data_IF_856450068355
#
_entry.id   IF_856450068355
#
_cell.length_a   1.000
_cell.length_b   1.000
_cell.length_c   1.000
_cell.angle_alpha   90.00
_cell.angle_beta   90.00
_cell.angle_gamma   90.00
#
_symmetry.space_group_name_H-M   'P 1'
#
loop_
_entity.id
_entity.type
_entity.pdbx_description
1 polymer ?
#
# COMPACT_ATOMS: atom_id res chain seq x y z
N UNK A 1 -24.42 7.04 14.02
CA UNK A 1 -23.25 7.70 14.09
C UNK A 1 -23.17 8.09 12.15
N UNK A 2 -22.94 9.32 12.45
CA UNK A 2 -22.20 9.96 10.45
C UNK A 2 -21.27 9.89 10.50
N UNK A 3 -20.27 9.89 9.39
CA UNK A 3 -19.17 9.64 9.21
C UNK A 3 -18.95 10.29 7.78
N UNK A 4 -17.67 11.01 7.75
CA UNK A 4 -17.78 12.13 7.23
C UNK A 4 -16.02 10.97 6.65
N UNK A 5 -16.20 10.36 5.66
CA UNK A 5 -14.91 10.21 4.92
C UNK A 5 -14.22 10.59 4.04
N UNK A 6 -13.08 11.22 3.70
CA UNK A 6 -12.27 11.68 2.70
C UNK A 6 -12.02 10.46 1.80
N UNK A 7 -12.94 11.09 0.88
CA UNK A 7 -12.61 9.88 -0.76
C UNK A 7 -11.46 10.49 -1.61
N UNK A 8 -10.94 11.74 -1.94
CA UNK A 8 -10.18 12.58 -2.58
C UNK A 8 -9.13 11.61 -3.36
N UNK A 9 -8.38 10.60 -2.38
CA UNK A 9 -7.22 10.00 -3.00
C UNK A 9 -7.79 8.79 -4.41
N UNK A 10 -9.07 8.48 -3.84
CA UNK A 10 -9.48 7.19 -5.02
C UNK A 10 -9.52 7.75 -6.57
N UNK A 11 -8.84 9.68 -6.81
CA UNK A 11 -8.94 9.82 -8.02
C UNK A 11 -6.88 9.27 -8.28
N UNK A 12 -6.37 8.90 -7.45
CA UNK A 12 -4.69 8.94 -7.47
C UNK A 12 -4.94 7.47 -7.88
N UNK A 13 -3.93 7.05 -9.05
CA UNK A 13 -3.04 5.67 -9.61
C UNK A 13 -2.58 5.18 -8.56
N UNK A 14 -2.34 5.44 -7.23
CA UNK A 14 -1.58 5.03 -5.87
C UNK A 14 -1.94 4.12 -5.16
N UNK A 15 -1.03 3.58 -4.53
CA UNK A 15 -1.44 2.93 -3.38
C UNK A 15 -2.64 3.27 -2.07
N UNK A 16 -2.36 4.62 -2.14
CA UNK A 16 -3.10 5.37 -1.25
C UNK A 16 -4.41 5.33 -1.68
N UNK A 17 -4.30 5.72 -2.80
CA UNK A 17 -5.76 5.41 -3.78
C UNK A 17 -6.54 4.64 -4.30
N UNK A 18 -5.54 2.98 -4.27
CA UNK A 18 -6.13 1.64 -4.51
C UNK A 18 -7.21 1.43 -2.58
N UNK A 19 -5.79 1.87 -1.65
CA UNK A 19 -6.61 1.70 -0.36
C UNK A 19 -7.74 2.45 -0.28
N UNK A 20 -7.65 3.51 -0.24
CA UNK A 20 -9.22 4.35 0.34
C UNK A 20 -10.34 3.77 -0.77
N UNK A 21 -10.16 3.75 -1.92
CA UNK A 21 -11.19 2.71 -3.07
C UNK A 21 -11.80 1.64 -2.48
N UNK A 22 -10.72 0.84 -2.39
CA UNK A 22 -11.33 -0.54 -1.65
C UNK A 22 -12.08 -0.44 -0.03
N UNK A 23 -11.31 0.45 0.63
CA UNK A 23 -12.07 0.73 2.45
C UNK A 23 -13.14 1.27 2.13
N UNK A 24 -13.25 2.24 1.41
CA UNK A 24 -14.62 2.98 1.22
C UNK A 24 -15.63 1.98 0.47
N UNK A 25 -15.12 1.29 -0.48
CA UNK A 25 -16.50 0.31 -1.09
C UNK A 25 -16.81 -0.62 -0.03
N UNK A 26 -15.95 -1.18 0.45
CA UNK A 26 -16.28 -2.34 1.25
C UNK A 26 -16.81 -1.75 2.66
N UNK A 27 -16.75 -0.06 3.03
CA UNK A 27 -17.66 0.30 4.43
C UNK A 27 -18.64 0.69 3.87
N UNK A 28 -19.15 0.50 2.56
CA UNK A 28 -20.58 1.03 2.03
C UNK A 28 -21.27 -0.15 2.01
N UNK A 29 -20.48 -1.27 1.21
CA UNK A 29 -21.05 -2.95 1.40
C UNK A 29 -21.57 -3.06 3.50
N UNK A 30 -20.83 -3.20 3.90
CA UNK A 30 -21.64 -3.19 5.11
C UNK A 30 -22.46 -2.64 5.61
N UNK A 31 -23.42 -1.79 4.60
CA UNK A 31 -24.51 -1.12 4.96
C UNK A 31 -24.94 -0.49 6.15
N UNK A 32 -23.93 -0.09 6.94
CA UNK A 32 -24.50 1.09 8.22
C UNK A 32 -24.96 2.46 7.55
N UNK A 33 -25.84 2.74 8.32
CA UNK A 33 -26.22 3.92 8.19
C UNK A 33 -25.29 5.26 8.42
N UNK A 34 -25.26 6.47 8.05
CA UNK A 34 -24.29 7.29 8.14
C UNK A 34 -22.97 7.70 7.65
N UNK A 35 -22.23 6.98 6.46
CA UNK A 35 -21.21 6.96 5.94
C UNK A 35 -21.48 8.26 4.70
N UNK A 36 -21.12 8.81 4.73
CA UNK A 36 -20.79 9.94 3.45
C UNK A 36 -19.44 10.56 2.94
N UNK A 37 -19.35 10.98 2.00
CA UNK A 37 -18.45 11.38 1.36
C UNK A 37 -18.06 12.56 1.53
N UNK A 38 -17.06 13.02 2.16
CA UNK A 38 -16.48 14.72 2.49
C UNK A 38 -15.40 14.76 2.65
N UNK A 39 -14.75 15.90 2.59
CA UNK A 39 -13.56 16.33 2.39
C UNK A 39 -13.34 17.21 3.72
N UNK A 40 -14.63 17.32 4.14
CA UNK A 40 -14.78 18.20 5.08
C UNK A 40 -15.69 17.34 6.66
N UNK A 41 -15.11 17.89 7.53
CA UNK A 41 -15.66 17.56 8.77
C UNK A 41 -17.00 18.57 9.23
N UNK A 42 -18.31 18.28 8.14
CA UNK A 42 -19.37 18.98 8.04
C UNK A 42 -20.46 18.47 8.71
N UNK A 43 -21.19 18.28 9.75
CA UNK A 43 -22.45 17.60 9.19
C UNK A 43 -22.41 16.13 10.01
N UNK A 44 -21.34 15.59 10.75
CA UNK A 44 -20.64 14.50 10.81
C UNK A 44 -20.35 14.38 12.20
N UNK A 45 -20.37 12.81 13.19
CA UNK A 45 -19.92 12.80 14.23
C UNK A 45 -18.47 12.44 14.74
N UNK A 46 -17.88 11.61 13.11
CA UNK A 46 -15.96 11.60 13.27
C UNK A 46 -16.14 11.93 11.96
N UNK A 47 -14.65 11.91 11.70
CA UNK A 47 -13.97 12.89 10.38
C UNK A 47 -13.03 11.55 10.36
N UNK A 48 -12.87 11.09 8.98
CA UNK A 48 -11.70 10.18 8.68
C UNK A 48 -10.82 10.58 7.68
N UNK A 49 -10.11 10.59 7.42
CA UNK A 49 -9.13 10.99 6.65
C UNK A 49 -7.63 9.79 6.51
N UNK A 50 -8.41 8.94 4.86
CA UNK A 50 -7.47 7.70 4.64
C UNK A 50 -6.00 8.31 4.36
N UNK A 51 -5.15 9.19 4.04
CA UNK A 51 -3.99 9.21 4.00
C UNK A 51 -3.54 11.24 4.89
N UNK A 52 -2.18 11.27 4.84
CA UNK A 52 -1.85 12.44 6.08
C UNK A 52 -2.19 14.17 5.32
N UNK A 53 -2.13 13.54 3.94
CA UNK A 53 -2.93 15.24 3.62
C UNK A 53 -4.07 15.99 3.58
N UNK A 54 -5.02 14.38 4.08
CA UNK A 54 -6.15 15.29 4.56
C UNK A 54 -6.47 15.57 5.89
N UNK A 55 -5.54 15.53 6.80
CA UNK A 55 -5.59 15.41 8.38
C UNK A 55 -5.55 17.37 8.64
N UNK A 56 -6.57 17.47 9.47
CA UNK A 56 -6.37 18.85 10.27
C UNK A 56 -5.57 18.33 11.31
N UNK A 57 -4.82 20.18 12.00
CA UNK A 57 -4.60 20.21 12.52
C UNK A 57 -5.22 21.04 13.89
N UNK A 58 -6.59 21.27 13.80
CA UNK A 58 -7.79 21.71 14.08
C UNK A 58 -9.21 20.89 13.92
N UNK A 59 -9.35 19.71 13.96
CA UNK A 59 -10.56 18.89 13.55
C UNK A 59 -11.30 19.49 14.93
N UNK A 60 -13.10 19.78 14.24
CA UNK A 60 -13.97 20.42 14.95
C UNK A 60 -14.71 18.78 15.37
N UNK A 61 -14.50 17.81 15.54
CA UNK A 61 -14.83 16.29 15.72
C UNK A 61 -13.62 15.59 16.01
N UNK A 62 -14.21 14.45 16.31
CA UNK A 62 -13.18 13.17 16.72
C UNK A 62 -13.02 13.21 15.01
N UNK A 63 -11.18 13.14 14.84
CA UNK A 63 -10.69 12.37 13.61
C UNK A 63 -9.95 11.34 13.50
N UNK A 64 -10.06 10.24 12.86
CA UNK A 64 -9.44 9.47 12.48
C UNK A 64 -8.90 9.54 11.20
N UNK A 65 -7.39 8.95 11.34
CA UNK A 65 -6.76 9.10 10.20
C UNK A 65 -5.68 7.97 10.18
N UNK A 66 -5.55 7.43 8.76
CA UNK A 66 -4.93 6.35 8.57
C UNK A 66 -3.04 6.88 7.92
N UNK A 67 -2.32 6.52 8.79
CA UNK A 67 -1.26 6.45 8.26
C UNK A 67 -0.53 5.44 7.55
N UNK A 68 0.21 5.54 6.35
CA UNK A 68 0.31 3.97 5.88
C UNK A 68 1.99 4.06 5.68
N UNK A 69 2.92 4.92 6.06
CA UNK A 69 4.14 5.12 6.56
C UNK A 69 4.63 6.21 7.15
N UNK A 70 5.93 5.74 7.72
CA UNK A 70 6.91 7.23 7.92
C UNK A 70 8.43 7.30 7.18
N UNK A 71 8.01 6.59 6.31
CA UNK A 71 8.99 6.21 5.07
C UNK A 71 10.16 7.62 4.70
N UNK A 72 9.43 9.14 4.53
CA UNK A 72 10.15 10.20 4.48
C UNK A 72 10.77 10.72 5.65
N UNK A 73 10.03 10.43 7.01
CA UNK A 73 10.68 10.60 8.79
C UNK A 73 11.71 10.24 8.50
N UNK A 74 11.79 8.63 7.83
CA UNK A 74 13.32 7.50 8.52
C UNK A 74 14.42 7.94 7.71
N UNK A 75 13.46 8.67 6.34
CA UNK A 75 14.87 8.79 4.75
C UNK A 75 14.88 10.38 4.73
N UNK A 76 14.98 11.38 5.87
CA UNK A 76 15.48 12.78 5.25
C UNK A 76 16.17 13.04 4.10
N UNK A 77 17.33 12.11 4.28
CA UNK A 77 17.96 13.16 3.18
C UNK A 77 18.00 12.45 1.68
N UNK A 78 17.19 11.26 1.42
CA UNK A 78 16.46 10.75 -0.02
C UNK A 78 15.30 11.82 -0.08
N UNK A 79 14.57 12.58 0.99
CA UNK A 79 13.34 13.23 0.27
C UNK A 79 13.13 14.75 0.94
N UNK A 80 14.43 15.11 0.44
CA UNK A 80 15.30 16.60 0.68
C UNK A 80 13.78 17.71 1.08
N UNK A 81 12.43 17.61 0.04
CA UNK A 81 11.61 18.62 0.01
C UNK A 81 10.69 18.79 0.72
N UNK A 82 11.18 18.45 2.33
CA UNK A 82 10.08 18.26 3.29
C UNK A 82 10.03 19.85 4.03
N UNK A 83 9.84 20.63 3.74
CA UNK A 83 9.28 22.50 3.93
C UNK A 83 8.38 21.92 5.39
N UNK A 84 7.68 23.04 5.95
CA UNK A 84 6.91 23.56 6.65
C UNK A 84 5.71 22.79 6.60
N UNK A 85 5.34 22.55 5.42
CA UNK A 85 4.08 21.62 5.08
C UNK A 85 3.84 20.32 5.28
N UNK A 86 5.17 19.58 5.55
CA UNK A 86 5.72 18.36 5.78
C UNK A 86 5.24 18.08 7.42
N UNK A 87 6.24 18.86 7.99
CA UNK A 87 5.88 19.28 9.34
C UNK A 87 4.70 19.19 9.92
N UNK A 88 3.85 20.24 9.10
CA UNK A 88 2.26 20.37 9.45
C UNK A 88 1.58 19.28 9.44
N UNK A 89 1.61 18.45 8.30
CA UNK A 89 1.01 17.14 8.09
C UNK A 89 1.10 16.16 9.62
N UNK A 90 2.17 15.94 9.22
CA UNK A 90 2.49 14.71 10.78
C UNK A 90 2.08 15.30 12.40
N UNK A 91 2.68 16.83 12.56
CA UNK A 91 1.47 18.02 13.75
C UNK A 91 0.19 16.91 13.17
N UNK A 92 -0.89 17.11 12.58
CA UNK A 92 -2.32 17.21 12.39
C UNK A 92 -2.82 15.65 12.46
N UNK A 93 -1.44 14.85 12.69
CA UNK A 93 -2.04 13.26 12.53
C UNK A 93 -2.20 13.01 14.04
N UNK A 94 -1.31 13.91 14.85
CA UNK A 94 -0.66 13.57 16.44
C UNK A 94 -2.24 14.25 16.58
N UNK A 95 -3.24 14.99 16.08
CA UNK A 95 -4.02 15.51 16.33
C UNK A 95 -5.96 14.49 16.37
N UNK A 96 -5.11 13.69 15.44
CA UNK A 96 -6.17 12.36 15.29
C UNK A 96 -6.66 11.84 16.47
N UNK A 97 -7.74 11.71 16.81
CA UNK A 97 -8.52 10.62 18.01
C UNK A 97 -7.79 9.74 18.24
N UNK A 98 -7.67 8.89 17.16
CA UNK A 98 -7.41 7.84 16.54
C UNK A 98 -6.73 7.67 15.28
N UNK A 99 -5.54 6.66 15.21
CA UNK A 99 -4.52 6.52 14.14
C UNK A 99 -4.44 5.53 13.90
N UNK A 100 -5.03 4.68 12.53
CA UNK A 100 -5.19 3.26 11.66
C UNK A 100 -3.61 3.43 11.24
N UNK A 101 -3.00 2.02 10.99
CA UNK A 101 -1.78 1.93 10.53
C UNK A 101 -1.82 0.16 9.95
N UNK A 102 -1.37 0.48 8.78
CA UNK A 102 -1.77 -0.92 8.54
C UNK A 102 -1.19 -2.48 8.84
N UNK A 103 0.50 -1.76 9.59
CA UNK A 103 1.78 -3.15 10.85
C UNK A 103 1.82 -2.66 11.70
N UNK A 104 2.22 -3.84 12.72
CA UNK A 104 2.92 -3.19 13.98
C UNK A 104 3.99 -2.53 13.36
N UNK A 105 5.11 -2.60 12.58
CA UNK A 105 6.32 -2.46 12.31
C UNK A 105 5.62 -0.60 12.11
N UNK A 106 4.85 -0.04 11.27
CA UNK A 106 4.05 0.75 11.40
C UNK A 106 3.91 1.90 12.93
N UNK A 107 3.03 0.90 13.42
CA UNK A 107 3.01 1.51 14.97
C UNK A 107 4.03 1.80 15.56
N UNK A 108 5.16 0.95 15.44
CA UNK A 108 6.29 1.20 16.21
C UNK A 108 7.23 2.52 15.90
N UNK A 109 7.16 2.54 14.59
CA UNK A 109 7.85 4.01 14.01
C UNK A 109 6.92 5.40 14.87
N UNK A 110 5.11 5.52 14.49
CA UNK A 110 4.08 6.17 14.62
C UNK A 110 4.23 6.66 16.26
N UNK A 111 4.58 5.76 17.57
CA UNK A 111 5.06 5.75 18.39
C UNK A 111 6.15 6.37 19.04
N UNK A 112 7.24 5.81 18.32
CA UNK A 112 8.77 6.50 18.41
C UNK A 112 9.34 7.93 17.94
N UNK A 113 8.58 7.99 16.64
CA UNK A 113 8.79 9.15 15.49
C UNK A 113 7.84 10.56 15.63
N UNK A 114 6.50 9.95 16.48
CA UNK A 114 5.58 10.85 16.55
C UNK A 114 5.28 11.31 17.63
N UNK A 115 5.76 10.46 18.52
CA UNK A 115 5.01 10.25 20.15
C UNK A 115 3.83 9.99 20.06
N UNK A 116 3.15 9.21 19.56
CA UNK A 116 1.42 9.02 19.07
C UNK A 116 1.22 7.81 20.15
N UNK A 117 0.56 8.22 20.90
CA UNK A 117 0.85 7.15 22.57
C UNK A 117 -0.11 5.75 22.19
N UNK A 118 0.45 4.50 22.05
CA UNK A 118 0.03 3.31 21.85
C UNK A 118 -1.53 3.30 21.80
N UNK A 119 -2.06 3.68 22.52
CA UNK A 119 -4.10 3.13 23.20
C UNK A 119 -4.79 3.78 21.74
N UNK A 120 -3.81 4.61 21.10
CA UNK A 120 -4.60 5.63 19.61
C UNK A 120 -4.31 5.19 18.39
N UNK A 121 -3.33 3.90 18.47
CA UNK A 121 -2.96 3.47 17.65
C UNK A 121 -3.94 2.05 17.16
N UNK A 122 -4.70 1.77 15.98
CA UNK A 122 -5.10 0.65 15.56
C UNK A 122 -4.50 -0.09 14.76
N UNK A 123 -4.16 -1.50 14.72
CA UNK A 123 -3.40 -1.73 13.22
C UNK A 123 -4.36 -2.89 12.89
N UNK A 124 -4.78 -2.33 11.24
CA UNK A 124 -5.54 -2.98 10.40
C UNK A 124 -4.99 -3.29 9.12
N UNK A 125 -4.65 -4.01 8.82
CA UNK A 125 -3.95 -4.45 7.58
C UNK A 125 -5.10 -4.33 6.43
N UNK A 126 -4.39 -4.22 5.13
CA UNK A 126 -4.89 -4.10 3.84
C UNK A 126 -4.97 -5.29 2.96
N UNK A 127 -5.50 -5.19 2.08
CA UNK A 127 -5.91 -6.83 1.40
C UNK A 127 -5.70 -6.46 -0.01
N UNK A 128 -5.70 -7.27 -1.18
CA UNK A 128 -5.60 -7.49 -2.38
C UNK A 128 -7.01 -6.93 -2.96
N UNK A 129 -7.01 -5.69 -4.00
CA UNK A 129 -8.31 -5.08 -4.44
C UNK A 129 -8.86 -6.64 -5.02
N UNK A 130 -10.13 -6.57 -4.73
CA UNK A 130 -11.04 -7.78 -5.12
C UNK A 130 -11.07 -8.19 -6.77
N UNK A 131 -10.51 -7.12 -7.44
CA UNK A 131 -10.22 -7.51 -9.37
C UNK A 131 -8.53 -8.55 -8.91
N UNK A 132 -8.33 -8.44 -7.86
CA UNK A 132 -7.00 -9.03 -8.07
C UNK A 132 -6.75 -10.81 -7.93
N UNK A 133 -7.57 -11.54 -8.58
CA UNK A 133 -7.40 -12.71 -8.59
C UNK A 133 -7.07 -13.46 -9.32
N UNK A 134 -6.71 -14.58 -8.97
CA UNK A 134 -6.04 -15.87 -10.38
C UNK A 134 -6.92 -15.33 -11.80
N UNK A 135 -6.09 -15.34 -12.81
CA UNK A 135 -7.86 -15.24 -14.47
C UNK A 135 -7.35 -16.38 -15.31
N UNK A 136 -7.81 -17.21 -16.12
CA UNK A 136 -8.18 -18.04 -16.55
C UNK A 136 -7.01 -17.75 -17.76
N UNK A 137 -6.03 -18.94 -18.32
CA UNK A 137 -5.32 -18.64 -19.73
C UNK A 137 -5.55 -17.87 -20.72
N UNK A 138 -7.06 -18.34 -21.29
CA UNK A 138 -7.34 -17.56 -22.12
C UNK A 138 -7.19 -15.69 -22.41
N UNK A 139 -7.57 -15.06 -20.81
CA UNK A 139 -7.39 -13.74 -20.17
C UNK A 139 -5.82 -13.60 -20.24
N UNK A 140 -4.85 -14.67 -19.55
CA UNK A 140 -3.78 -14.34 -19.75
C UNK A 140 -3.08 -13.78 -20.99
N UNK A 141 -3.87 -14.89 -21.69
CA UNK A 141 -3.31 -14.83 -23.18
C UNK A 141 -3.01 -13.74 -23.75
N UNK A 142 -4.37 -13.46 -23.86
CA UNK A 142 -4.64 -11.87 -24.43
C UNK A 142 -4.04 -10.51 -24.23
N UNK A 143 -3.93 -10.62 -22.75
CA UNK A 143 -3.15 -9.80 -22.42
C UNK A 143 -1.59 -9.66 -22.36
N UNK A 144 -0.96 -11.00 -22.28
CA UNK A 144 0.28 -11.65 -23.09
C UNK A 144 0.51 -10.43 -24.01
N UNK A 145 -0.38 -10.85 -25.15
CA UNK A 145 -0.42 -10.41 -26.68
C UNK A 145 -0.30 -8.78 -26.85
N UNK A 146 -1.28 -8.50 -25.76
CA UNK A 146 -1.55 -6.59 -25.95
C UNK A 146 -0.38 -5.95 -25.42
N UNK A 147 0.12 -6.60 -24.97
CA UNK A 147 1.86 -5.97 -23.81
C UNK A 147 2.66 -6.15 -24.59
N UNK A 148 2.90 -7.61 -25.32
CA UNK A 148 4.44 -8.12 -25.83
C UNK A 148 5.28 -8.55 -25.07
N UNK A 149 4.21 -9.22 -23.68
CA UNK A 149 5.07 -9.69 -22.73
C UNK A 149 5.58 -11.15 -23.20
N UNK A 150 6.50 -11.61 -22.71
CA UNK A 150 7.57 -12.82 -22.79
C UNK A 150 6.96 -13.29 -22.34
N UNK A 151 6.55 -15.06 -22.76
CA UNK A 151 6.26 -16.57 -22.35
C UNK A 151 6.75 -16.63 -20.83
N UNK A 152 7.80 -16.14 -20.41
CA UNK A 152 8.04 -15.94 -18.98
C UNK A 152 9.21 -15.18 -18.50
N UNK A 153 8.85 -14.29 -17.30
CA UNK A 153 9.53 -12.97 -16.79
C UNK A 153 9.37 -13.01 -15.45
N UNK A 154 9.86 -12.53 -14.61
CA UNK A 154 9.60 -11.66 -13.26
C UNK A 154 9.01 -10.45 -13.26
N UNK A 155 8.59 -10.07 -12.62
CA UNK A 155 7.45 -9.10 -12.23
C UNK A 155 7.97 -7.75 -11.65
N UNK A 156 7.77 -6.90 -11.71
CA UNK A 156 7.78 -5.55 -10.72
C UNK A 156 6.67 -4.66 -11.00
N UNK A 157 6.01 -4.19 -9.95
CA UNK A 157 5.05 -3.49 -10.21
C UNK A 157 5.06 -2.18 -9.41
N UNK A 158 4.91 -0.69 -9.65
CA UNK A 158 4.70 0.00 -9.06
C UNK A 158 4.62 1.15 -9.62
N UNK A 159 4.61 2.38 -8.97
CA UNK A 159 4.76 3.76 -9.85
C UNK A 159 6.04 4.25 -10.26
N UNK A 160 6.15 4.37 -11.60
CA UNK A 160 7.64 4.84 -12.30
C UNK A 160 7.41 6.16 -12.61
N UNK A 161 6.83 6.77 -11.65
CA UNK A 161 6.53 8.39 -12.69
C UNK A 161 8.08 9.22 -12.30
N UNK A 162 8.29 8.93 -10.48
CA UNK A 162 9.42 9.65 -10.21
C UNK A 162 10.39 8.55 -9.40
N UNK A 163 11.48 8.49 -9.67
CA UNK A 163 12.34 7.61 -8.90
C UNK A 163 12.38 7.66 -7.78
N UNK A 164 12.17 6.26 -7.09
CA UNK A 164 12.51 6.11 -5.61
C UNK A 164 13.02 5.49 -5.35
N UNK A 165 14.48 5.92 -4.78
CA UNK A 165 15.68 4.70 -4.13
C UNK A 165 15.59 3.85 -3.35
N UNK A 166 14.07 3.46 -2.86
CA UNK A 166 13.99 2.11 -1.69
C UNK A 166 13.33 1.58 -2.55
N UNK A 167 12.92 1.81 -3.42
CA UNK A 167 11.99 0.88 -4.61
C UNK A 167 13.16 -0.15 -5.01
N UNK A 168 14.61 0.54 -5.38
CA UNK A 168 15.81 -0.51 -5.94
C UNK A 168 15.57 -0.86 -7.65
N UNK A 169 14.55 0.42 -8.41
CA UNK A 169 14.19 -0.56 -9.47
C UNK A 169 15.04 -0.55 -10.46
N UNK A 170 15.94 0.93 -10.52
CA UNK A 170 17.10 0.84 -11.58
C UNK A 170 18.30 0.26 -10.95
N UNK A 171 18.22 -0.40 -9.73
CA UNK A 171 19.44 -1.43 -9.11
C UNK A 171 18.85 -2.94 -9.73
N UNK A 172 17.71 -3.37 -9.69
CA UNK A 172 16.83 -4.36 -10.19
C UNK A 172 16.90 -4.71 -11.85
N UNK A 173 16.76 -3.31 -12.50
CA UNK A 173 16.40 -3.37 -14.36
C UNK A 173 18.17 -3.70 -14.46
N UNK A 174 19.39 -3.25 -14.01
CA UNK A 174 20.78 -3.56 -14.35
C UNK A 174 21.27 -5.11 -13.79
N UNK A 175 20.47 -5.17 -12.92
CA UNK A 175 21.04 -6.69 -12.39
C UNK A 175 21.36 -7.66 -13.21
N UNK A 176 22.02 -8.49 -12.74
CA UNK A 176 22.44 -9.83 -13.98
C UNK A 176 21.03 -10.79 -13.83
N UNK A 177 20.14 -11.24 -14.37
CA UNK A 177 18.96 -12.48 -14.42
C UNK A 177 19.21 -13.14 -15.68
N UNK A 178 18.40 -14.44 -15.58
CA UNK A 178 18.30 -15.37 -16.53
C UNK A 178 16.69 -15.08 -17.28
N UNK A 179 15.65 -14.45 -16.55
CA UNK A 179 14.15 -13.96 -17.14
C UNK A 179 14.40 -12.71 -17.91
N UNK A 180 13.79 -12.43 -18.96
CA UNK A 180 13.50 -11.16 -18.76
C UNK A 180 12.00 -10.46 -17.45
N UNK A 181 12.47 -8.78 -17.19
CA UNK A 181 11.93 -8.16 -16.54
C UNK A 181 10.71 -7.70 -16.80
N UNK A 182 9.54 -7.27 -16.42
CA UNK A 182 8.35 -6.76 -17.30
C UNK A 182 8.39 -5.82 -16.10
N UNK A 183 8.11 -4.56 -15.96
CA UNK A 183 8.05 -3.42 -14.91
C UNK A 183 6.65 -2.85 -15.53
N UNK A 184 5.54 -3.49 -14.47
CA UNK A 184 3.78 -2.72 -14.58
C UNK A 184 3.60 -1.12 -13.68
N UNK A 185 2.76 -0.12 -14.24
CA UNK A 185 2.71 1.04 -13.49
C UNK A 185 3.19 2.37 -14.60
N UNK A 186 1.95 3.55 -14.19
CA UNK A 186 2.67 5.20 -14.75
C UNK A 186 3.82 5.21 -14.46
N UNK A 187 4.40 5.45 -15.70
CA UNK A 187 5.67 5.25 -16.36
C UNK A 187 6.09 7.03 -16.64
N UNK A 188 7.47 7.68 -16.86
CA UNK A 188 8.08 8.73 -16.56
C UNK A 188 9.12 8.67 -18.00
N UNK A 189 9.83 9.69 -18.86
CA UNK A 189 11.05 9.71 -19.62
C UNK A 189 12.44 8.59 -18.43
N UNK A 190 12.27 9.08 -17.85
CA UNK A 190 13.45 7.70 -16.80
C UNK A 190 13.35 6.44 -16.82
N UNK A 191 12.09 6.32 -16.72
CA UNK A 191 11.34 4.66 -16.95
C UNK A 191 12.07 3.86 -18.08
N UNK A 192 11.72 4.88 -19.57
CA UNK A 192 11.88 4.35 -20.43
C UNK A 192 13.99 4.25 -20.74
N UNK A 193 14.76 4.69 -19.91
CA UNK A 193 15.84 4.89 -19.83
C UNK A 193 16.36 3.61 -19.26
N UNK A 194 15.71 2.45 -18.48
CA UNK A 194 16.19 1.40 -17.45
C UNK A 194 16.07 0.42 -18.98
N UNK A 195 17.73 -0.19 -18.42
CA UNK A 195 18.09 -1.27 -19.29
C UNK A 195 17.52 -2.47 -19.52
N UNK A 196 16.82 -3.50 -20.92
CA UNK A 196 16.48 -4.95 -20.79
C UNK A 196 15.11 -5.10 -19.91
N UNK A 197 14.63 -4.18 -19.99
CA UNK A 197 13.10 -4.02 -19.36
C UNK A 197 11.89 -3.78 -20.51
N UNK A 198 10.92 -4.65 -20.37
CA UNK A 198 9.40 -4.18 -21.02
C UNK A 198 8.55 -3.73 -20.02
N UNK A 199 8.41 -2.43 -20.22
CA UNK A 199 7.32 -1.42 -19.88
C UNK A 199 5.51 -1.64 -20.06
N UNK A 200 4.87 -1.70 -19.52
CA UNK A 200 3.41 -1.84 -19.87
C UNK A 200 2.52 -0.68 -19.50
N UNK A 201 3.03 0.48 -19.11
CA UNK A 201 2.65 1.35 -18.62
C UNK A 201 1.36 1.12 -17.71
N UNK A 202 0.86 2.23 -16.98
CA UNK A 202 -0.65 1.68 -16.29
C UNK A 202 -1.04 1.01 -17.18
N UNK A 203 -1.89 0.11 -16.11
CA UNK A 203 -2.91 -1.16 -16.75
C UNK A 203 -4.42 -0.75 -16.03
N UNK A 204 -5.37 -1.71 -16.54
CA UNK A 204 -6.88 -1.85 -15.45
C UNK A 204 -6.19 -3.03 -14.95
N UNK A 205 -7.11 -3.13 -13.67
CA UNK A 205 -7.08 -3.86 -12.43
C UNK A 205 -7.09 -5.39 -13.36
N UNK A 206 -8.00 -6.17 -14.32
CA UNK A 206 -8.74 -6.61 -14.63
C UNK A 206 -7.19 -7.17 -15.71
N UNK A 207 -6.32 -6.38 -16.18
CA UNK A 207 -4.82 -6.67 -16.81
C UNK A 207 -3.89 -6.85 -15.86
N UNK A 208 -4.00 -6.09 -14.57
CA UNK A 208 -3.04 -6.05 -13.87
C UNK A 208 -2.85 -8.17 -13.25
N UNK A 209 -3.74 -7.95 -13.02
CA UNK A 209 -4.41 -9.51 -12.20
C UNK A 209 -4.01 -10.37 -12.93
N UNK A 210 -3.87 -10.14 -14.74
CA UNK A 210 -3.99 -11.15 -15.98
C UNK A 210 -2.47 -11.30 -15.61
N UNK A 211 -1.53 -10.08 -15.72
CA UNK A 211 -0.54 -9.72 -15.69
C UNK A 211 0.40 -10.87 -14.31
N UNK A 212 -0.07 -10.45 -13.38
CA UNK A 212 -0.08 -10.68 -12.20
C UNK A 212 0.19 -12.92 -12.60
N UNK A 213 -0.87 -13.34 -12.70
CA UNK A 213 -1.26 -14.72 -12.84
C UNK A 213 -0.08 -15.25 -14.60
N UNK A 214 0.07 -14.32 -14.87
CA UNK A 214 1.28 -14.95 -15.98
C UNK A 214 2.36 -14.46 -15.70
N UNK A 215 2.87 -13.83 -14.68
CA UNK A 215 4.05 -13.92 -14.13
C UNK A 215 4.94 -14.80 -13.12
N UNK A 216 6.24 -15.57 -13.73
CA UNK A 216 6.46 -15.99 -13.31
C UNK A 216 6.79 -15.95 -11.42
N UNK A 217 7.46 -14.99 -11.51
CA UNK A 217 7.56 -14.34 -9.73
C UNK A 217 7.65 -12.81 -9.74
N UNK A 218 6.99 -12.73 -9.09
CA UNK A 218 7.42 -11.05 -8.47
C UNK A 218 8.30 -11.04 -7.62
N UNK A 219 9.15 -9.45 -8.23
CA UNK A 219 10.73 -9.41 -7.56
C UNK A 219 9.95 -8.09 -7.05
N UNK A 220 10.18 -8.36 -5.12
CA UNK A 220 10.09 -6.78 -4.67
C UNK A 220 10.83 -6.36 -3.96
N UNK A 221 12.27 -5.60 -4.66
CA UNK A 221 13.19 -5.17 -3.87
C UNK A 221 13.37 -4.04 -3.10
N UNK A 222 12.47 -3.66 -2.67
CA UNK A 222 11.76 -2.88 -1.91
C UNK A 222 12.53 -3.02 -0.27
N UNK A 223 13.03 -1.55 0.50
CA UNK A 223 13.92 -1.56 1.26
C UNK A 223 13.37 -1.00 2.59
N UNK A 224 12.06 -0.27 2.50
CA UNK A 224 11.56 -0.03 3.62
C UNK A 224 9.92 -0.18 3.07
N UNK A 225 8.88 -0.25 3.39
CA UNK A 225 7.63 -0.39 3.42
C UNK A 225 6.13 -0.10 4.49
N UNK A 226 5.59 -0.04 4.69
CA UNK A 226 4.24 -0.04 5.18
C UNK A 226 3.48 -1.45 5.39
N UNK A 227 3.14 -1.93 4.30
CA UNK A 227 2.36 -3.17 4.58
C UNK A 227 2.79 -3.40 3.03
N UNK A 228 2.84 -3.15 1.83
CA UNK A 228 3.65 -4.15 0.65
C UNK A 228 2.02 -4.90 -0.34
N UNK A 229 1.50 -4.05 -0.76
CA UNK A 229 0.13 -4.23 -1.53
C UNK A 229 0.66 -5.00 -2.49
N UNK A 230 2.00 -4.65 -3.27
CA UNK A 230 2.19 -5.29 -5.11
C UNK A 230 1.88 -7.35 -4.43
N UNK A 231 3.23 -7.26 -3.28
CA UNK A 231 3.11 -8.71 -2.60
C UNK A 231 1.86 -9.46 -2.64
N UNK A 232 1.26 -8.62 -1.91
CA UNK A 232 -0.16 -9.31 -1.36
C UNK A 232 -1.38 -9.51 -2.30
N UNK A 233 -1.25 -8.58 -3.48
CA UNK A 233 -1.81 -8.94 -4.88
C UNK A 233 -1.76 -9.68 -5.64
N UNK A 234 0.03 -10.29 -5.15
CA UNK A 234 0.38 -11.04 -6.50
C UNK A 234 0.49 -12.40 -6.11
N UNK A 235 0.41 -13.10 -4.50
CA UNK A 235 -0.19 -14.19 -3.97
C UNK A 235 -1.84 -14.08 -4.24
N UNK A 236 -2.60 -12.63 -4.01
CA UNK A 236 -4.06 -13.48 -4.73
C UNK A 236 -3.81 -14.09 -5.87
N UNK A 237 -3.38 -13.46 -6.85
CA UNK A 237 -3.39 -13.93 -8.08
C UNK A 237 -2.47 -15.19 -8.37
N UNK A 238 -1.69 -15.67 -7.41
CA UNK A 238 -1.33 -17.26 -7.17
C UNK A 238 -0.21 -17.10 -8.30
N UNK A 239 0.68 -15.55 -7.72
CA UNK A 239 2.07 -15.65 -8.58
C UNK A 239 2.91 -15.21 -7.10
N UNK A 240 4.34 -16.21 -6.85
CA UNK A 240 5.01 -16.25 -6.11
C UNK A 240 5.80 -14.96 -5.99
N UNK A 241 6.44 -14.89 -4.75
CA UNK A 241 6.82 -13.44 -4.17
C UNK A 241 8.44 -13.93 -4.14
N UNK A 242 9.52 -12.75 -4.44
CA UNK A 242 10.52 -12.80 -3.62
C UNK A 242 10.54 -11.28 -3.41
N UNK A 243 11.14 -10.97 -1.82
CA UNK A 243 10.77 -9.81 -1.07
C UNK A 243 11.95 -9.99 -0.42
N UNK A 244 12.92 -8.45 0.11
CA UNK A 244 13.54 -7.67 0.64
C UNK A 244 12.82 -8.36 2.62
N UNK A 245 13.58 -9.13 3.59
CA UNK A 245 13.25 -9.11 4.82
C UNK A 245 13.14 -7.68 5.44
N UNK A 246 12.41 -6.93 5.22
CA UNK A 246 12.17 -5.73 5.89
C UNK A 246 10.74 -6.11 6.97
N UNK A 247 11.00 -4.80 8.23
CA UNK A 247 9.68 -5.20 9.42
C UNK A 247 8.37 -5.49 8.66
N UNK A 248 7.74 -4.91 8.07
CA UNK A 248 6.82 -4.57 7.36
C UNK A 248 6.50 -5.83 6.47
N UNK A 249 7.09 -6.31 5.52
CA UNK A 249 6.75 -7.47 4.88
C UNK A 249 6.71 -8.86 5.67
N UNK A 250 7.69 -8.77 6.81
CA UNK A 250 7.90 -10.01 7.89
C UNK A 250 6.52 -10.00 8.17
N UNK A 251 6.19 -9.37 8.73
CA UNK A 251 4.36 -9.09 9.80
C UNK A 251 3.50 -9.60 8.06
N UNK A 252 3.51 -9.31 7.16
CA UNK A 252 2.53 -8.87 6.43
C UNK A 252 2.55 -10.74 5.68
N UNK A 253 3.75 -11.11 5.35
CA UNK A 253 4.01 -12.54 4.38
C UNK A 253 4.74 -13.30 5.45
N UNK A 254 4.37 -13.62 6.69
CA UNK A 254 4.79 -14.64 7.60
C UNK A 254 4.40 -15.60 7.23
N UNK A 255 5.69 -16.85 6.81
CA UNK A 255 4.54 -18.24 6.42
C UNK A 255 3.98 -18.44 4.75
N UNK A 256 4.16 -17.68 3.99
CA UNK A 256 3.51 -17.65 3.01
C UNK A 256 4.56 -17.49 1.91
N UNK A 257 6.21 -16.60 2.36
CA UNK A 257 6.92 -16.02 1.37
C UNK A 257 8.80 -16.32 2.34
N UNK A 258 9.87 -16.93 1.91
CA UNK A 258 10.83 -16.74 1.73
C UNK A 258 11.43 -15.64 1.51
N UNK A 259 11.62 -14.72 2.66
CA UNK A 259 12.22 -13.65 2.61
C UNK A 259 13.87 -13.46 2.77
N UNK A 260 14.38 -12.49 1.79
CA UNK A 260 16.21 -13.07 1.34
C UNK A 260 16.26 -11.61 2.08
N UNK A 261 17.86 -11.81 2.78
CA UNK A 261 18.68 -10.57 3.13
C UNK A 261 18.47 -9.42 2.61
N UNK A 262 18.34 -7.99 3.35
CA UNK A 262 18.24 -6.95 2.71
C UNK A 262 19.45 -6.54 1.96
N UNK A 263 19.44 -6.48 0.81
CA UNK A 263 20.42 -5.19 0.32
C UNK A 263 20.59 -6.44 -0.73
N UNK A 264 20.66 -8.00 -0.63
CA UNK A 264 21.28 -9.22 -1.51
C UNK A 264 20.69 -9.42 -2.97
N UNK A 265 20.46 -8.31 -3.78
CA UNK A 265 19.71 -8.31 -4.98
C UNK A 265 20.11 -9.43 -5.55
N UNK A 266 21.13 -10.03 -5.89
CA UNK A 266 21.40 -11.32 -6.38
C UNK A 266 20.70 -12.74 -5.87
N UNK A 267 20.81 -12.45 -4.75
CA UNK A 267 19.96 -13.29 -3.86
C UNK A 267 18.14 -13.44 -4.04
N UNK A 268 17.75 -12.11 -4.29
CA UNK A 268 16.48 -12.24 -4.63
C UNK A 268 16.12 -12.70 -5.63
N UNK A 269 17.10 -12.16 -6.74
CA UNK A 269 16.78 -12.70 -7.70
C UNK A 269 16.68 -13.82 -8.61
N UNK A 270 17.63 -14.97 -7.51
CA UNK A 270 17.61 -16.40 -7.87
C UNK A 270 16.41 -16.88 -7.18
N UNK A 271 16.04 -16.47 -6.08
CA UNK A 271 15.24 -16.80 -4.78
C UNK A 271 13.56 -16.86 -5.82
N UNK A 272 13.51 -15.45 -6.76
CA UNK A 272 12.32 -15.12 -7.68
C UNK A 272 12.53 -16.22 -8.73
N UNK A 273 13.91 -16.75 -9.35
CA UNK A 273 13.95 -17.33 -10.79
C UNK A 273 13.46 -18.85 -10.42
N UNK A 274 14.03 -19.14 -9.26
CA UNK A 274 13.58 -20.27 -8.34
C UNK A 274 12.55 -20.94 -7.95
N UNK A 275 11.59 -19.77 -8.08
CA UNK A 275 9.83 -19.63 -7.64
C UNK A 275 9.09 -21.13 -8.00
N UNK A 276 8.62 -21.67 -7.83
CA UNK A 276 7.74 -22.80 -7.54
C UNK A 276 6.09 -22.23 -7.91
N UNK A 277 5.43 -22.32 -8.80
CA UNK A 277 4.50 -21.90 -9.01
C UNK A 277 3.03 -22.85 -9.04
N UNK A 278 1.86 -22.31 -8.96
CA UNK A 278 1.31 -21.59 -8.48
C UNK A 278 1.72 -21.27 -6.71
N UNK A 279 1.97 -19.73 -6.08
CA UNK A 279 1.63 -19.37 -4.92
C UNK A 279 1.25 -20.71 -4.01
N UNK A 280 1.59 -20.92 -3.01
CA UNK A 280 0.03 -21.79 -2.26
C UNK A 280 -0.24 -21.91 -2.27
N UNK A 281 -1.02 -20.75 -1.19
CA UNK A 281 -1.61 -19.91 -0.50
C UNK A 281 -1.87 -18.16 -0.27
N UNK A 282 -3.25 -17.88 -0.98
CA UNK A 282 -3.23 -16.11 -0.80
C UNK A 282 -3.52 -15.89 0.40
N UNK A 283 -3.00 -14.68 1.02
CA UNK A 283 -3.14 -14.02 2.67
C UNK A 283 -4.90 -14.26 2.91
N UNK A 284 -4.91 -13.95 4.28
CA UNK A 284 -6.07 -14.24 5.11
C UNK A 284 -7.32 -12.91 5.02
N UNK A 285 -6.18 -11.35 4.41
CA UNK A 285 -6.31 -10.43 4.88
C UNK A 285 -7.78 -10.17 3.63
N UNK A 286 -9.04 -9.31 4.42
CA UNK A 286 -9.71 -8.87 3.42
C UNK A 286 -10.63 -7.65 3.76
N UNK A 287 -11.04 -6.94 2.50
CA UNK A 287 -11.46 -6.03 2.81
C UNK A 287 -12.58 -4.97 3.52
N UNK A 288 -13.33 -6.20 4.10
CA UNK A 288 -15.09 -6.72 4.64
C UNK A 288 -13.69 -6.33 6.55
N UNK A 289 -13.28 -7.25 6.52
CA UNK A 289 -12.59 -7.37 7.81
C UNK A 289 -11.65 -5.86 8.22
N UNK A 290 -11.17 -5.21 7.45
CA UNK A 290 -10.57 -3.93 7.32
C UNK A 290 -12.08 -2.93 7.52
N UNK A 291 -12.99 -3.56 6.79
CA UNK A 291 -13.76 -2.10 6.75
C UNK A 291 -14.85 -2.03 8.31
N UNK A 292 -14.96 -3.63 8.40
CA UNK A 292 -15.60 -3.66 10.03
C UNK A 292 -14.57 -3.27 11.41
N UNK A 293 -13.33 -3.45 11.03
CA UNK A 293 -12.71 -2.87 12.20
C UNK A 293 -11.91 -1.46 12.18
N UNK A 294 -12.15 -0.96 10.93
CA UNK A 294 -12.49 0.44 10.68
C UNK A 294 -13.79 1.07 11.49
N UNK A 295 -14.73 0.34 11.09
CA UNK A 295 -16.23 1.36 11.61
C UNK A 295 -15.86 1.12 13.06
N UNK A 296 -15.48 0.17 14.16
CA UNK A 296 -15.06 -0.05 15.22
C UNK A 296 -14.18 1.03 15.67
N UNK A 297 -13.32 1.07 14.83
CA UNK A 297 -12.38 2.76 15.31
C UNK A 297 -13.32 3.80 14.89
N UNK A 298 -14.19 4.15 14.54
CA UNK A 298 -15.39 5.26 14.64
C UNK A 298 -16.17 5.19 15.65
N UNK A 299 -16.32 4.29 15.73
CA UNK A 299 -17.48 4.01 17.12
C UNK A 299 -16.33 4.48 18.64
N UNK A 300 -15.29 3.80 18.43
CA UNK A 300 -14.44 4.22 19.60
C UNK A 300 -13.90 5.51 19.97
N UNK A 301 -13.90 6.34 18.51
CA UNK A 301 -13.23 7.75 18.18
C UNK A 301 -14.59 8.62 18.93
N UNK A 302 -15.63 8.63 18.78
CA UNK A 302 -16.78 9.24 19.35
C UNK A 302 -17.45 9.10 20.32
N UNK A 303 -17.21 7.57 21.23
CA UNK A 303 -17.44 7.45 22.90
C UNK A 303 -16.18 7.66 23.15
N UNK A 304 -14.78 8.24 22.58
CA UNK A 304 -13.71 9.12 23.96
C UNK A 304 -14.22 10.46 24.38
N UNK A 305 -13.51 10.65 25.30
CA UNK A 305 -13.93 11.91 26.40
C UNK A 305 -13.10 12.95 25.88
N UNK A 306 -14.39 13.69 24.88
CA UNK A 306 -13.35 14.88 24.43
C UNK A 306 -12.60 15.14 24.96
N UNK A 307 -11.46 15.90 24.95
CA UNK A 307 -10.02 16.28 25.21
C UNK A 307 -10.47 17.28 24.96
N UNK A 308 -10.72 18.43 26.19
CA UNK A 308 -10.76 19.64 26.24
C UNK A 308 -9.34 20.39 25.92
N UNK A 309 -9.56 20.74 24.62
CA UNK A 309 -8.12 21.85 24.65
C UNK A 309 -7.80 22.53 25.46
N UNK A 310 -7.67 22.53 26.19
CA UNK A 310 -7.00 23.49 27.36
C UNK A 310 -5.87 23.60 26.37
N UNK A 311 -5.17 24.91 25.98
CA UNK A 311 -4.31 25.73 25.27
C UNK A 311 -4.04 25.98 26.35
N UNK A 312 -2.77 25.91 26.98
CA UNK A 312 -2.08 26.51 27.96
C UNK A 312 -0.58 26.79 27.25
#
# INVERSE_FOLDING_TARGET
MRVAFDSRPTKETTGIGRYTSCLLTALQELGRDGLFESAKPRGCDVFHSPWIDGALLHPPVPMVVTLHDLIPLKRRGEYLRTGLRFKLRYLAVQRAERVIVPTNAVADDAIERLGIPAERIVVIGEAAAPALRRRPAEEVEAVRQRYELPERYLLWVGGLRTPDPRKRVAALAKAARTMPLVLVGPTAKWAHELPGVTLTGAVSDDELAAIYTGAHALVFPSDDEGFGLPPVEALACGTPVAAFDVPALREVLDGHVELTPLGDLDHLIATAEAAVRPAPHPLSYTWEDAARSTWEVYEDAVAAPTRSHRWR
#
